data_IF_510394009442
#
_entry.id   IF_510394009442
#
_cell.length_a   1.000
_cell.length_b   1.000
_cell.length_c   1.000
_cell.angle_alpha   90.00
_cell.angle_beta   90.00
_cell.angle_gamma   90.00
#
_symmetry.space_group_name_H-M   'P 1'
#
loop_
_entity.id
_entity.type
_entity.pdbx_description
1 polymer ?
#
# COMPACT_ATOMS: atom_id res chain seq x y z
N UNK A 1 14.82 -6.41 -1.78
CA UNK A 1 14.03 -5.33 -1.72
C UNK A 1 12.33 -5.59 -2.57
N UNK A 2 11.30 -5.57 -1.65
CA UNK A 2 10.52 -6.76 -2.25
C UNK A 2 9.36 -5.79 -3.51
N UNK A 3 9.67 -4.44 -3.90
CA UNK A 3 9.48 -4.03 -4.85
C UNK A 3 9.44 -4.46 -6.56
N UNK A 4 10.40 -5.23 -6.16
CA UNK A 4 10.09 -6.25 -7.56
C UNK A 4 9.76 -6.71 -7.49
N UNK A 5 8.45 -7.39 -6.60
CA UNK A 5 7.50 -8.58 -7.03
C UNK A 5 6.74 -7.57 -7.81
N UNK A 6 6.48 -6.37 -7.22
CA UNK A 6 5.39 -5.98 -7.96
C UNK A 6 5.54 -5.37 -9.20
N UNK A 7 5.77 -6.09 -10.01
CA UNK A 7 5.84 -5.84 -11.15
C UNK A 7 3.91 -6.16 -12.02
N UNK A 8 3.81 -5.37 -13.30
CA UNK A 8 2.48 -5.55 -13.62
C UNK A 8 1.79 -7.05 -14.69
N UNK A 9 1.62 -7.45 -13.95
CA UNK A 9 0.31 -8.90 -13.89
C UNK A 9 1.12 -10.03 -13.15
N UNK A 10 2.02 -9.29 -11.82
CA UNK A 10 2.47 -10.42 -10.54
C UNK A 10 0.58 -10.98 -9.75
N UNK A 11 0.53 -11.93 -9.56
CA UNK A 11 -0.36 -12.69 -9.00
C UNK A 11 -0.32 -12.87 -7.28
N UNK A 12 -0.91 -12.41 -6.39
CA UNK A 12 -1.24 -13.05 -5.15
C UNK A 12 -2.26 -13.41 -4.71
N UNK A 13 -2.20 -14.49 -3.39
CA UNK A 13 -3.42 -14.70 -2.97
C UNK A 13 -3.39 -13.93 -1.21
N UNK A 14 -4.14 -13.23 -0.90
CA UNK A 14 -4.19 -12.18 0.45
C UNK A 14 -4.82 -11.87 0.67
N UNK A 15 -5.24 -11.66 1.87
CA UNK A 15 -6.71 -10.64 2.49
C UNK A 15 -5.92 -10.09 3.35
N UNK A 16 -6.08 -8.42 3.21
CA UNK A 16 -5.61 -7.63 3.39
C UNK A 16 -5.70 -7.76 5.10
N UNK A 17 -5.13 -7.28 6.06
CA UNK A 17 -5.05 -6.74 7.73
C UNK A 17 -6.38 -6.26 8.19
N UNK A 18 -7.02 -6.27 8.77
CA UNK A 18 -8.23 -5.34 9.78
C UNK A 18 -7.57 -3.84 9.93
N UNK A 19 -8.08 -2.86 9.60
CA UNK A 19 -8.13 -1.76 10.14
C UNK A 19 -8.06 -1.77 11.13
N UNK A 20 -7.60 -0.77 12.37
CA UNK A 20 -7.23 -0.46 13.61
C UNK A 20 -8.75 0.62 13.60
N UNK A 21 -8.86 0.12 15.02
CA UNK A 21 -9.90 1.23 15.03
C UNK A 21 -9.76 2.35 16.41
N UNK A 22 -9.84 3.18 16.19
CA UNK A 22 -9.26 4.40 17.49
C UNK A 22 -10.62 5.42 17.57
N UNK A 23 -9.92 6.79 18.91
CA UNK A 23 -10.61 7.71 18.45
C UNK A 23 -10.75 8.29 17.28
N UNK A 24 -11.73 9.08 17.09
CA UNK A 24 -11.83 10.07 15.55
C UNK A 24 -10.56 11.43 15.67
N UNK A 25 -10.04 11.56 16.70
CA UNK A 25 -9.53 12.75 17.30
C UNK A 25 -8.21 12.88 16.84
N UNK A 26 -7.47 11.98 15.93
CA UNK A 26 -6.24 12.23 15.50
C UNK A 26 -5.25 11.52 16.48
N UNK A 27 -5.59 10.34 17.85
CA UNK A 27 -4.54 10.08 18.37
C UNK A 27 -3.11 9.36 17.27
N UNK A 28 -2.17 9.26 17.73
CA UNK A 28 -1.20 8.62 17.51
C UNK A 28 -1.01 6.90 18.11
N UNK A 29 -1.47 6.47 17.55
CA UNK A 29 -1.50 4.77 17.87
C UNK A 29 -0.10 4.04 17.15
N UNK A 30 -0.42 2.61 17.89
CA UNK A 30 1.17 1.69 17.33
C UNK A 30 -0.02 0.54 16.22
N UNK A 31 0.63 0.51 15.31
CA UNK A 31 -0.04 -1.16 14.08
C UNK A 31 0.08 -1.86 15.20
N UNK A 32 -0.36 -2.76 14.85
CA UNK A 32 -0.83 -3.96 15.45
C UNK A 32 0.57 -5.11 14.95
N UNK A 33 0.91 -4.71 13.53
CA UNK A 33 2.14 -4.85 13.01
C UNK A 33 1.38 -6.90 12.56
N UNK A 34 0.40 -6.80 12.52
CA UNK A 34 -0.42 -8.04 12.38
C UNK A 34 -0.12 -8.26 10.70
N UNK A 35 1.01 -8.51 9.88
CA UNK A 35 1.07 -9.11 8.29
C UNK A 35 -0.02 -10.16 8.19
N UNK A 36 -0.71 -10.65 7.57
CA UNK A 36 -1.35 -11.80 6.85
C UNK A 36 -0.04 -11.69 5.39
N UNK A 37 0.14 -13.00 5.40
CA UNK A 37 1.49 -13.53 4.38
C UNK A 37 0.49 -13.03 3.19
N UNK A 38 1.33 -12.26 2.46
CA UNK A 38 1.24 -11.92 0.92
C UNK A 38 1.82 -12.92 0.25
N UNK A 39 1.08 -14.18 -0.64
CA UNK A 39 1.54 -15.49 -0.89
C UNK A 39 1.46 -15.25 -2.48
N UNK A 40 3.02 -15.23 -3.20
CA UNK A 40 2.93 -15.15 -4.62
C UNK A 40 2.12 -16.24 -5.58
N UNK A 41 1.25 -15.83 -6.29
CA UNK A 41 0.64 -17.06 -6.72
C UNK A 41 0.73 -17.20 -8.37
N UNK A 42 2.23 -16.43 -8.96
CA UNK A 42 2.15 -16.80 -10.46
C UNK A 42 2.25 -15.13 -11.22
N UNK A 43 1.64 -15.34 -12.52
CA UNK A 43 1.50 -14.32 -13.37
C UNK A 43 -0.06 -14.55 -13.84
N UNK A 44 -0.61 -13.37 -14.25
CA UNK A 44 -2.03 -13.08 -14.90
C UNK A 44 -2.17 -13.76 -16.02
N UNK A 45 -2.96 -14.31 -16.54
CA UNK A 45 -3.11 -15.20 -17.55
C UNK A 45 -3.19 -14.06 -19.08
N UNK A 46 -3.77 -13.19 -18.52
CA UNK A 46 -3.80 -11.87 -19.64
C UNK A 46 -2.25 -10.94 -20.18
N UNK A 47 -1.54 -11.78 -21.28
CA UNK A 47 -0.50 -11.09 -21.73
C UNK A 47 -0.54 -9.96 -21.83
N UNK A 48 -1.56 -8.64 -21.77
CA UNK A 48 -1.68 -7.42 -22.05
C UNK A 48 -1.46 -6.80 -20.65
N UNK A 49 -2.16 -7.62 -19.46
CA UNK A 49 -1.49 -7.10 -18.49
C UNK A 49 -0.48 -6.91 -17.87
N UNK A 50 0.22 -8.22 -18.08
CA UNK A 50 1.75 -8.65 -17.89
C UNK A 50 2.79 -7.70 -18.17
N UNK A 51 3.52 -7.52 -17.49
CA UNK A 51 4.95 -6.95 -17.89
C UNK A 51 6.06 -7.55 -19.20
N UNK A 52 5.72 -7.61 -19.97
CA UNK A 52 6.52 -7.87 -21.36
C UNK A 52 7.40 -8.95 -20.76
N UNK A 53 8.55 -8.61 -20.23
CA UNK A 53 9.86 -9.42 -19.32
C UNK A 53 9.93 -10.81 -18.94
N UNK A 54 8.04 -10.94 -18.01
CA UNK A 54 7.71 -11.61 -17.31
C UNK A 54 7.42 -12.48 -18.42
N UNK A 55 6.81 -12.86 -20.10
CA UNK A 55 6.37 -13.23 -20.84
C UNK A 55 7.98 -13.83 -21.47
N UNK A 56 8.58 -13.41 -21.59
CA UNK A 56 10.10 -13.53 -22.39
C UNK A 56 11.13 -14.37 -21.68
N UNK A 57 11.12 -14.89 -20.59
CA UNK A 57 12.03 -15.28 -19.18
C UNK A 57 10.91 -16.12 -18.47
N UNK A 58 12.10 -17.24 -18.11
CA UNK A 58 11.11 -17.67 -16.75
C UNK A 58 11.13 -16.59 -15.72
N UNK A 59 9.85 -16.64 -15.18
CA UNK A 59 9.58 -15.74 -14.34
C UNK A 59 10.05 -15.66 -12.27
N UNK A 60 10.62 -16.98 -12.58
CA UNK A 60 11.33 -17.79 -11.37
C UNK A 60 12.79 -16.93 -11.76
N UNK A 61 13.21 -16.49 -12.83
CA UNK A 61 14.93 -16.05 -13.14
C UNK A 61 14.39 -14.70 -12.68
N UNK A 62 13.65 -14.14 -13.30
CA UNK A 62 13.38 -12.62 -13.33
C UNK A 62 12.80 -12.52 -11.86
N UNK A 63 12.00 -12.88 -11.55
CA UNK A 63 11.45 -12.45 -9.68
C UNK A 63 12.84 -12.70 -8.52
N UNK A 64 12.84 -14.06 -8.89
CA UNK A 64 13.70 -14.93 -8.02
C UNK A 64 12.68 -15.46 -6.89
N UNK A 65 12.12 -15.18 -7.21
CA UNK A 65 10.66 -16.37 -6.23
C UNK A 65 9.96 -17.28 -6.72
N UNK A 66 9.55 -18.21 -5.64
CA UNK A 66 9.12 -19.23 -6.41
C UNK A 66 7.44 -19.48 -5.72
N UNK A 67 6.43 -20.31 -7.00
CA UNK A 67 4.98 -19.81 -6.32
C UNK A 67 4.77 -20.58 -4.92
N UNK A 68 3.73 -19.99 -3.54
CA UNK A 68 3.63 -20.21 -2.78
C UNK A 68 4.61 -19.32 -1.77
N UNK A 69 5.65 -18.52 -2.29
CA UNK A 69 6.35 -18.18 -2.04
C UNK A 69 5.79 -17.01 -0.76
N UNK A 70 6.49 -16.37 0.87
CA UNK A 70 5.92 -15.51 1.39
C UNK A 70 6.33 -13.98 0.65
N UNK A 71 5.89 -13.23 0.99
CA UNK A 71 6.59 -11.72 0.48
C UNK A 71 6.73 -11.19 2.21
N UNK A 72 7.85 -11.43 2.27
CA UNK A 72 8.38 -10.54 3.82
C UNK A 72 7.66 -9.08 3.56
N UNK A 73 7.07 -8.38 4.99
CA UNK A 73 7.17 -7.10 5.16
C UNK A 73 6.63 -7.18 6.23
N UNK A 74 6.51 -5.66 7.08
CA UNK A 74 5.82 -5.38 8.08
C UNK A 74 4.76 -4.26 7.72
N UNK A 75 3.36 -4.20 8.49
CA UNK A 75 1.98 -3.79 8.29
C UNK A 75 2.27 -2.45 8.61
N UNK A 76 1.78 -1.62 8.33
CA UNK A 76 1.25 -0.37 8.54
C UNK A 76 -0.15 -0.33 8.57
N UNK A 77 -0.95 0.12 9.67
CA UNK A 77 -2.48 -0.42 9.64
C UNK A 77 -2.91 1.22 9.32
N UNK A 78 -3.98 1.19 9.05
CA UNK A 78 -4.92 2.01 8.46
C UNK A 78 -5.59 2.42 9.75
N UNK A 79 -5.58 3.39 10.37
CA UNK A 79 -6.54 4.11 11.32
C UNK A 79 -7.50 5.26 11.10
N UNK A 80 -8.62 5.07 10.30
CA UNK A 80 -9.40 6.19 10.23
C UNK A 80 -10.06 6.94 11.47
N UNK A 81 -9.61 8.20 10.95
CA UNK A 81 -9.77 9.20 12.23
C UNK A 81 -8.47 9.37 13.09
N UNK A 82 -7.53 8.65 13.08
CA UNK A 82 -6.44 8.74 13.72
C UNK A 82 -4.71 8.65 13.19
N UNK A 83 -3.91 8.27 13.28
CA UNK A 83 -2.16 8.03 12.91
C UNK A 83 -2.00 6.82 13.56
N UNK A 84 -1.96 5.78 12.48
CA UNK A 84 -1.26 4.42 12.86
C UNK A 84 -0.07 5.16 12.87
N UNK A 85 0.98 4.12 13.64
CA UNK A 85 2.59 4.17 13.63
C UNK A 85 2.96 2.79 13.83
N UNK A 86 4.38 2.80 12.91
CA UNK A 86 4.97 1.65 13.15
C UNK A 86 6.75 1.76 12.85
N UNK A 87 7.13 1.74 13.91
CA UNK A 87 8.49 1.97 13.81
C UNK A 87 9.35 0.69 12.77
N UNK A 88 10.30 1.46 12.33
CA UNK A 88 11.03 1.02 11.12
C UNK A 88 11.77 0.00 11.78
N UNK A 89 11.77 -1.73 11.46
CA UNK A 89 13.07 -1.95 11.80
C UNK A 89 13.69 -2.86 10.53
N UNK A 90 13.99 -2.49 9.89
CA UNK A 90 14.92 -2.63 8.74
C UNK A 90 14.13 -4.01 7.37
N UNK A 91 12.85 -3.96 7.77
CA UNK A 91 11.75 -4.68 7.05
C UNK A 91 11.14 -3.66 6.13
N UNK A 92 11.16 -4.06 4.88
CA UNK A 92 9.58 -3.12 3.71
C UNK A 92 8.37 -2.84 4.49
N UNK A 93 7.64 -1.48 4.36
CA UNK A 93 6.75 -1.44 4.88
C UNK A 93 5.36 -1.08 3.92
N UNK A 94 4.74 -2.43 4.17
CA UNK A 94 3.27 -2.00 3.25
C UNK A 94 1.97 -1.59 4.49
N UNK A 95 0.80 -0.67 3.27
CA UNK A 95 0.20 0.18 4.15
C UNK A 95 -1.29 -0.41 3.72
N UNK A 96 -2.54 -0.12 4.81
CA UNK A 96 -3.81 -0.17 4.48
C UNK A 96 -4.05 0.38 3.04
N UNK A 97 -5.70 0.55 2.28
CA UNK A 97 -5.49 0.73 1.50
C UNK A 97 -5.78 2.58 1.37
N UNK A 98 -5.27 3.25 0.46
CA UNK A 98 -5.14 4.52 -0.01
C UNK A 98 -5.71 5.27 -1.05
N UNK A 99 -6.79 5.97 -0.30
CA UNK A 99 -7.99 7.07 -1.12
C UNK A 99 -7.18 8.71 -0.94
N UNK A 100 -6.32 8.85 -0.78
CA UNK A 100 -6.00 9.95 -0.26
C UNK A 100 -4.94 9.98 1.02
N UNK A 101 -4.73 9.41 2.03
CA UNK A 101 -4.25 9.49 2.57
C UNK A 101 -2.67 10.02 2.93
N UNK A 102 -2.08 10.63 3.57
CA UNK A 102 -0.53 10.54 3.52
C UNK A 102 0.33 9.37 4.50
N UNK A 103 1.52 8.90 3.89
CA UNK A 103 2.25 7.92 4.68
C UNK A 103 4.06 9.27 4.48
N UNK A 104 4.31 8.89 6.12
CA UNK A 104 4.88 9.85 6.46
C UNK A 104 6.12 8.96 7.37
N UNK A 105 7.24 9.37 7.02
CA UNK A 105 8.68 8.31 7.83
C UNK A 105 9.60 9.60 8.69
N UNK A 106 9.33 9.24 9.81
CA UNK A 106 10.36 10.44 10.71
C UNK A 106 10.56 9.37 11.74
N UNK A 107 11.85 10.48 12.91
CA UNK A 107 11.85 10.60 14.24
C UNK A 107 11.03 10.64 15.32
N UNK A 108 10.34 9.67 15.46
CA UNK A 108 9.57 9.98 17.39
C UNK A 108 9.72 9.40 18.04
N UNK A 109 9.82 9.86 19.16
CA UNK A 109 10.26 9.50 20.35
C UNK A 109 11.51 8.62 20.19
N UNK A 110 12.25 8.84 19.90
CA UNK A 110 13.91 8.50 19.18
C UNK A 110 13.74 7.43 18.69
N UNK A 111 12.82 7.38 17.66
CA UNK A 111 12.53 6.32 16.99
C UNK A 111 12.37 6.13 15.40
N UNK A 112 13.34 5.80 14.49
CA UNK A 112 13.00 5.95 13.38
C UNK A 112 10.76 5.43 12.90
N UNK A 113 10.10 6.04 12.96
CA UNK A 113 8.69 5.28 12.49
C UNK A 113 8.10 5.69 11.06
N UNK A 114 7.75 5.09 11.31
CA UNK A 114 6.36 5.14 9.72
C UNK A 114 4.89 5.67 9.89
N UNK A 115 4.27 6.40 9.48
CA UNK A 115 2.59 7.10 9.89
C UNK A 115 1.98 7.04 8.83
N UNK A 116 0.76 6.69 8.98
CA UNK A 116 -0.41 6.41 8.31
C UNK A 116 -1.31 7.55 8.91
N UNK A 117 -1.48 8.79 8.30
CA UNK A 117 -2.06 9.97 8.29
C UNK A 117 -3.65 9.42 8.14
N UNK A 118 -5.06 8.35 9.32
CA UNK A 118 -6.03 8.10 8.40
C UNK A 118 -7.37 9.36 8.01
N UNK A 119 -7.47 9.01 7.01
CA UNK A 119 -8.85 10.40 6.59
C UNK A 119 -9.64 9.26 6.43
N UNK A 120 -11.25 9.68 6.81
CA UNK A 120 -12.37 9.12 5.79
C UNK A 120 -12.71 10.12 5.09
N UNK A 121 -12.78 9.99 3.93
CA UNK A 121 -13.44 10.12 2.71
C UNK A 121 -14.70 11.07 2.69
N UNK A 122 -15.53 10.48 3.75
CA UNK A 122 -16.70 11.50 3.77
C UNK A 122 -16.75 12.51 5.04
N UNK A 123 -15.57 12.72 6.02
CA UNK A 123 -16.01 13.46 7.09
C UNK A 123 -14.39 14.53 7.22
N UNK A 124 -14.56 15.54 6.22
CA UNK A 124 -13.69 16.42 6.07
C UNK A 124 -13.14 17.26 7.54
N UNK A 125 -14.39 17.33 8.78
CA UNK A 125 -13.96 17.76 10.35
C UNK A 125 -12.97 17.15 11.08
N UNK A 126 -13.29 15.75 11.12
CA UNK A 126 -12.31 14.77 11.71
C UNK A 126 -11.07 15.06 10.84
N UNK A 127 -11.02 14.91 9.48
CA UNK A 127 -9.92 15.09 8.89
C UNK A 127 -8.64 16.06 8.77
N UNK A 128 -9.59 17.31 9.10
CA UNK A 128 -8.85 18.08 9.79
C UNK A 128 -8.25 18.70 11.32
N UNK A 129 -9.07 17.92 11.79
CA UNK A 129 -8.60 17.78 13.16
C UNK A 129 -7.63 16.79 13.00
N UNK A 130 -7.44 15.57 13.01
CA UNK A 130 -6.16 14.54 12.87
C UNK A 130 -5.48 15.15 11.94
N UNK A 131 -5.22 16.15 10.89
CA UNK A 131 -4.17 16.96 10.24
C UNK A 131 -3.36 17.17 10.80
N UNK A 132 -4.07 18.48 11.69
CA UNK A 132 -3.52 19.36 12.39
C UNK A 132 -3.41 18.81 13.79
N UNK A 133 -3.35 17.63 14.29
CA UNK A 133 -2.79 17.31 15.66
C UNK A 133 -1.60 16.50 15.60
N UNK A 134 -1.45 16.10 14.15
CA UNK A 134 -0.10 15.13 13.64
C UNK A 134 0.72 16.29 13.22
N UNK A 135 0.32 17.47 12.54
CA UNK A 135 0.93 18.55 11.83
C UNK A 135 2.09 19.49 13.28
N UNK A 136 1.59 19.26 14.42
CA UNK A 136 1.95 19.54 15.80
C UNK A 136 2.63 18.55 16.52
N UNK A 137 2.99 17.24 16.34
CA UNK A 137 3.94 16.25 16.40
C UNK A 137 4.92 15.71 15.30
N UNK A 138 4.71 16.51 13.93
CA UNK A 138 5.31 15.69 12.62
C UNK A 138 7.08 16.27 13.02
N UNK A 139 7.76 15.17 13.12
CA UNK A 139 9.43 14.89 13.25
C UNK A 139 9.99 15.79 12.33
N UNK A 140 11.05 16.63 12.97
CA UNK A 140 11.89 17.54 12.28
C UNK A 140 12.46 16.84 11.36
N UNK A 141 12.68 15.75 10.79
CA UNK A 141 13.65 14.79 9.85
C UNK A 141 12.14 14.53 9.18
N UNK A 142 11.15 14.58 8.93
CA UNK A 142 10.00 13.88 8.60
C UNK A 142 9.58 14.11 7.02
N UNK A 143 9.77 12.76 6.28
CA UNK A 143 9.92 13.01 4.87
C UNK A 143 8.40 11.52 4.66
N UNK A 144 7.89 11.81 3.45
CA UNK A 144 6.29 11.33 3.33
C UNK A 144 6.09 11.32 1.76
N UNK A 145 5.10 11.02 1.45
CA UNK A 145 4.33 11.37 -0.02
C UNK A 145 2.80 10.78 0.25
N UNK A 146 2.03 10.71 -1.08
CA UNK A 146 0.93 10.60 -1.06
C UNK A 146 0.94 9.33 -2.29
N UNK A 147 0.41 8.30 -1.85
CA UNK A 147 0.41 7.26 -2.98
C UNK A 147 -0.57 7.37 -4.18
N UNK A 148 -1.68 8.08 -3.53
CA UNK A 148 -2.78 7.69 -4.65
C UNK A 148 -2.87 9.26 -6.01
N UNK A 149 -1.82 9.37 -5.46
CA UNK A 149 -1.57 10.75 -6.10
C UNK A 149 -1.06 10.43 -7.84
N UNK A 150 -0.70 8.98 -7.86
CA UNK A 150 0.65 9.11 -8.73
C UNK A 150 -0.29 7.80 -10.03
N UNK A 151 -1.62 7.56 -10.00
CA UNK A 151 -2.17 6.90 -10.94
C UNK A 151 -3.36 7.04 -11.50
N UNK A 152 -3.11 8.26 -12.54
CA UNK A 152 -4.21 8.51 -13.25
C UNK A 152 -5.01 7.65 -14.06
N UNK A 153 -4.12 6.90 -14.85
CA UNK A 153 -4.40 5.80 -16.09
C UNK A 153 -5.29 4.27 -14.86
N UNK A 154 -5.32 4.53 -13.95
CA UNK A 154 -6.06 3.19 -13.43
C UNK A 154 -7.32 2.67 -14.25
N UNK A 155 -7.73 3.27 -14.80
CA UNK A 155 -9.01 2.80 -15.61
C UNK A 155 -8.21 2.38 -16.89
N UNK A 156 -7.00 2.22 -17.18
CA UNK A 156 -6.94 2.37 -18.94
C UNK A 156 -5.98 0.43 -18.35
N UNK A 157 -5.14 0.93 -17.33
CA UNK A 157 -4.47 -0.40 -16.80
C UNK A 157 -5.94 -1.59 -16.27
N UNK A 158 -6.73 -1.16 -15.91
CA UNK A 158 -7.67 -1.99 -15.54
C UNK A 158 -8.27 -2.95 -16.86
N UNK A 159 -8.71 -1.62 -17.72
CA UNK A 159 -9.06 -2.55 -18.93
C UNK A 159 -8.21 -3.59 -19.53
N UNK A 160 -6.68 -3.90 -19.57
CA UNK A 160 -6.00 -4.89 -19.89
C UNK A 160 -6.23 -6.23 -19.03
N UNK A 161 -6.89 -5.99 -17.83
CA UNK A 161 -6.96 -6.99 -17.12
C UNK A 161 -7.94 -7.94 -17.94
N UNK A 162 -8.76 -7.59 -18.96
CA UNK A 162 -9.93 -8.36 -19.63
C UNK A 162 -10.39 -9.46 -18.82
N UNK A 163 -11.57 -9.93 -19.66
CA UNK A 163 -12.77 -10.62 -19.50
C UNK A 163 -13.77 -10.36 -18.87
N UNK A 164 -15.07 -11.10 -18.14
CA UNK A 164 -16.21 -10.81 -17.56
C UNK A 164 -15.60 -10.60 -15.69
N UNK A 165 -14.58 -11.30 -15.68
CA UNK A 165 -14.01 -10.58 -14.27
C UNK A 165 -13.57 -9.52 -13.90
N UNK A 166 -14.71 -9.04 -12.99
CA UNK A 166 -14.82 -7.79 -12.17
C UNK A 166 -13.22 -7.32 -11.33
N UNK A 167 -12.20 -6.36 -11.80
CA UNK A 167 -11.22 -6.25 -10.47
C UNK A 167 -11.53 -4.96 -10.11
N UNK A 168 -11.60 -4.86 -8.64
CA UNK A 168 -11.50 -3.51 -8.03
C UNK A 168 -10.02 -3.35 -7.87
N UNK A 169 -9.56 -1.77 -7.86
CA UNK A 169 -8.53 -1.37 -8.14
C UNK A 169 -8.13 -0.59 -6.38
N UNK A 170 -6.61 -1.22 -6.08
CA UNK A 170 -6.61 -0.10 -4.70
C UNK A 170 -5.24 0.12 -4.80
N UNK A 171 -5.01 1.08 -4.06
CA UNK A 171 -3.44 1.30 -4.08
C UNK A 171 -2.94 1.21 -2.67
N UNK A 172 -1.91 1.06 -2.45
CA UNK A 172 -0.62 0.97 -1.43
C UNK A 172 0.15 1.66 -1.63
N UNK A 173 0.68 2.11 -0.33
CA UNK A 173 2.21 2.88 0.08
C UNK A 173 3.26 1.51 0.38
N UNK A 174 4.48 1.63 -0.22
CA UNK A 174 5.60 0.81 0.00
C UNK A 174 6.25 1.71 0.76
N UNK A 175 7.06 1.50 1.55
CA UNK A 175 7.88 2.55 2.60
C UNK A 175 9.35 1.16 2.94
N UNK A 176 10.43 0.91 1.63
CA UNK A 176 11.63 0.27 1.53
C UNK A 176 12.51 0.66 3.14
N UNK A 177 12.77 -0.60 3.38
CA UNK A 177 14.10 -0.61 4.24
C UNK A 177 15.31 0.65 4.22
N UNK A 178 15.67 1.39 2.85
CA UNK A 178 16.35 2.08 3.21
C UNK A 178 15.44 3.57 2.64
N UNK A 179 14.34 3.50 2.89
CA UNK A 179 13.17 5.02 3.17
C UNK A 179 12.88 5.31 2.15
N UNK A 180 12.83 4.52 0.96
CA UNK A 180 12.46 4.40 -0.68
C UNK A 180 10.64 5.03 -0.71
N UNK A 181 10.21 5.69 -0.87
CA UNK A 181 8.72 5.67 -1.34
C UNK A 181 8.68 5.07 -2.82
N UNK A 182 7.35 4.05 -2.85
CA UNK A 182 6.84 3.41 -4.15
C UNK A 182 5.01 3.35 -3.66
N UNK A 183 4.30 3.92 -4.45
CA UNK A 183 2.77 3.51 -4.89
C UNK A 183 2.67 1.92 -5.70
N UNK A 184 2.21 1.39 -5.51
CA UNK A 184 1.57 -0.38 -5.74
C UNK A 184 0.18 0.27 -6.10
N UNK A 185 -0.31 -0.39 -7.46
CA UNK A 185 -1.62 -0.84 -8.01
C UNK A 185 -1.85 -1.97 -7.87
N UNK A 186 -2.79 -2.69 -6.98
CA UNK A 186 -3.07 -3.99 -7.12
C UNK A 186 -4.87 -4.04 -7.85
N UNK A 187 -4.95 -4.61 -7.81
CA UNK A 187 -6.81 -4.94 -8.64
C UNK A 187 -7.29 -6.61 -7.68
N UNK A 188 -8.20 -6.32 -7.19
CA UNK A 188 -8.72 -7.32 -6.13
C UNK A 188 -9.21 -8.09 -7.13
N UNK A 189 -9.24 -9.71 -7.86
CA UNK A 189 -9.88 -9.99 -9.17
C UNK A 189 -11.28 -10.74 -8.34
N UNK A 190 -12.26 -10.14 -9.49
CA UNK A 190 -13.75 -11.22 -8.60
C UNK A 190 -14.06 -11.47 -9.57
N UNK A 191 -14.56 -12.54 -9.01
CA UNK A 191 -15.84 -13.53 -9.93
C UNK A 191 -16.82 -12.57 -10.27
N UNK A 192 -17.92 -13.43 -11.17
CA UNK A 192 -19.14 -13.02 -11.52
C UNK A 192 -19.97 -12.53 -10.09
N UNK A 193 -19.83 -13.31 -8.84
CA UNK A 193 -20.34 -12.91 -7.60
C UNK A 193 -19.57 -11.73 -6.44
N UNK A 194 -18.65 -11.36 -7.42
CA UNK A 194 -17.91 -10.13 -6.68
C UNK A 194 -16.93 -10.53 -5.52
N UNK A 195 -16.43 -11.87 -5.73
CA UNK A 195 -15.19 -12.12 -4.73
C UNK A 195 -14.71 -13.51 -5.12
N UNK A 196 -13.31 -13.20 -6.12
CA UNK A 196 -12.35 -14.52 -6.18
C UNK A 196 -11.64 -14.99 -4.92
N UNK A 197 -12.05 -16.15 -4.36
CA UNK A 197 -11.20 -16.61 -3.25
C UNK A 197 -10.81 -18.17 -3.32
N UNK A 198 -9.67 -18.29 -2.83
CA UNK A 198 -8.99 -20.10 -3.17
C UNK A 198 -9.93 -20.66 -2.17
N UNK A 199 -9.70 -21.92 -1.77
CA UNK A 199 -10.50 -22.69 -0.54
C UNK A 199 -10.11 -22.43 0.96
N UNK A 200 -9.01 -21.98 1.18
CA UNK A 200 -8.64 -21.01 2.46
C UNK A 200 -9.36 -19.84 2.87
N UNK A 201 -9.84 -19.55 1.95
CA UNK A 201 -10.89 -17.62 1.94
C UNK A 201 -9.55 -17.08 1.44
N UNK A 202 -8.66 -17.13 0.90
CA UNK A 202 -7.64 -15.61 0.54
C UNK A 202 -8.27 -15.53 -0.99
N UNK A 203 -8.40 -14.16 -1.21
CA UNK A 203 -8.57 -13.26 -2.53
C UNK A 203 -7.31 -13.35 -3.05
N UNK A 204 -7.94 -13.27 -4.84
CA UNK A 204 -6.65 -13.06 -5.44
C UNK A 204 -6.33 -11.76 -5.95
N UNK A 205 -4.93 -11.40 -6.13
CA UNK A 205 -4.69 -10.12 -6.56
C UNK A 205 -4.27 -10.18 -7.27
N UNK A 206 -3.99 -9.28 -8.39
CA UNK A 206 -3.11 -9.04 -9.64
C UNK A 206 -2.64 -7.31 -9.37
N UNK A 207 -1.51 -7.45 -9.92
CA UNK A 207 -0.72 -6.04 -9.53
C UNK A 207 -0.85 -5.52 -10.72
N UNK A 208 -1.09 -3.95 -10.93
CA UNK A 208 -1.43 -3.34 -12.24
C UNK A 208 -0.05 -2.58 -12.34
N UNK A 209 1.01 -2.90 -11.21
CA UNK A 209 2.09 -1.79 -11.54
C UNK A 209 2.89 -1.52 -10.17
N UNK A 210 3.99 -0.82 -10.06
CA UNK A 210 4.61 0.00 -9.19
C UNK A 210 5.33 1.45 -9.72
N UNK A 211 5.39 2.55 -8.49
CA UNK A 211 6.17 3.54 -9.42
C UNK A 211 6.77 4.52 -7.97
N UNK A 212 7.73 4.31 -8.47
CA UNK A 212 8.57 5.27 -7.63
C UNK A 212 7.90 6.68 -7.07
N UNK A 213 8.08 7.28 -6.06
CA UNK A 213 7.67 8.92 -5.66
C UNK A 213 8.37 9.47 -5.14
N UNK A 214 9.09 10.71 -5.22
CA UNK A 214 9.72 11.31 -4.40
C UNK A 214 8.83 12.02 -3.36
N UNK A 215 10.12 11.55 -2.53
CA UNK A 215 9.78 12.55 -1.34
C UNK A 215 9.47 13.48 -1.13
N UNK A 216 8.13 14.05 -0.37
CA UNK A 216 7.61 15.02 0.62
C UNK A 216 9.08 15.65 0.78
N UNK A 217 9.71 16.89 1.49
CA UNK A 217 10.42 17.20 2.35
C UNK A 217 9.24 17.54 3.71
N UNK A 218 10.11 17.85 4.73
CA UNK A 218 9.08 18.07 6.00
C UNK A 218 7.99 19.09 5.31
N UNK A 219 8.41 21.20 5.04
CA UNK A 219 7.96 21.91 4.92
C UNK A 219 6.63 21.65 3.95
N UNK A 220 6.83 20.89 2.43
CA UNK A 220 5.87 19.84 2.29
C UNK A 220 4.52 19.68 2.43
N UNK A 221 4.77 18.58 3.96
CA UNK A 221 4.38 17.85 4.13
C UNK A 221 3.39 18.64 5.24
N UNK A 222 4.10 19.65 5.39
CA UNK A 222 3.09 20.85 6.94
C UNK A 222 1.76 21.51 5.82
N UNK A 223 2.65 21.96 4.52
CA UNK A 223 1.41 22.16 3.74
C UNK A 223 0.39 21.49 3.73
N UNK A 224 0.58 20.34 3.14
CA UNK A 224 -0.74 19.37 2.81
C UNK A 224 -1.24 18.70 4.37
N UNK A 225 -1.04 18.55 5.68
CA UNK A 225 -1.58 18.70 6.66
C UNK A 225 -2.36 19.66 7.24
N UNK A 226 -1.98 21.21 6.58
CA UNK A 226 -2.44 22.59 6.67
C UNK A 226 -3.72 22.59 5.77
N UNK A 227 -3.83 22.01 4.83
CA UNK A 227 -5.43 21.77 3.99
C UNK A 227 -6.17 21.27 4.43
#
# INVERSE_FOLDING_TARGET
>A
MIERYFRAGVRYLWNKPNDTGCPQTGPIINSSKAATPLTYDGLDGNRAAVDPMLLTVNVTSVLGIAKGANIAHDWLDYAPGGIARLPTGGQDILTGYMSGCLIIRGTYTGVMSAFHVGTIDNNPAVNRTVKRNFAQALPTDATGFSPAAVWPETNVILGRFGGPAKATPRIFGLITAAGAFHSILMFNVCDERGQWSNPAGKRYWAVGGIKAVPAMNRTRLMASLMS
#
